data_IF_498017097295
#
_entry.id   IF_498017097295
#
_cell.length_a   1.000
_cell.length_b   1.000
_cell.length_c   1.000
_cell.angle_alpha   90.00
_cell.angle_beta   90.00
_cell.angle_gamma   90.00
#
_symmetry.space_group_name_H-M   'P 1'
#
loop_
_entity.id
_entity.type
_entity.pdbx_description
1 polymer ?
#
# COMPACT_ATOMS: atom_id res chain seq x y z
N UNK A 1 1.52 8.28 14.47
CA UNK A 1 1.21 9.28 14.00
C UNK A 1 0.37 9.54 13.31
N UNK A 2 -0.48 10.87 13.60
CA UNK A 2 -2.06 11.43 12.81
C UNK A 2 -1.09 11.14 11.40
N UNK A 3 -0.11 11.99 11.20
CA UNK A 3 0.17 12.27 9.82
C UNK A 3 0.55 11.03 8.49
N UNK A 4 0.84 10.43 9.65
CA UNK A 4 1.06 8.70 8.88
C UNK A 4 0.08 7.63 8.62
N UNK A 5 -1.01 8.38 9.17
CA UNK A 5 -2.22 7.81 9.05
C UNK A 5 -2.90 8.68 7.70
N UNK A 6 -2.75 9.52 7.84
CA UNK A 6 -3.04 10.67 6.33
C UNK A 6 -2.72 10.60 5.03
N UNK A 7 -0.90 10.57 5.41
CA UNK A 7 -0.10 10.25 4.03
C UNK A 7 -0.61 8.80 3.78
N UNK A 8 -0.84 7.83 4.68
CA UNK A 8 -1.05 6.08 3.69
C UNK A 8 -2.42 6.34 3.38
N UNK A 9 -3.31 7.31 3.80
CA UNK A 9 -4.57 7.42 3.31
C UNK A 9 -4.63 8.04 1.97
N UNK A 10 -3.99 8.91 1.28
CA UNK A 10 -3.62 9.41 0.70
C UNK A 10 -2.57 8.51 -0.40
N UNK A 11 -1.89 7.67 0.10
CA UNK A 11 -1.23 6.90 -1.12
C UNK A 11 -2.62 5.92 -1.36
N UNK A 12 -3.30 5.08 -1.04
CA UNK A 12 -4.43 4.58 -0.91
C UNK A 12 -5.51 4.47 -1.83
N UNK A 13 -5.94 6.40 -1.69
CA UNK A 13 -6.72 7.27 -2.78
C UNK A 13 -6.34 7.28 -3.96
N UNK A 14 -4.69 7.30 -3.58
CA UNK A 14 -3.96 8.03 -5.56
C UNK A 14 -3.94 6.42 -6.37
N UNK A 15 -3.78 5.08 -5.45
CA UNK A 15 -3.55 4.09 -5.87
C UNK A 15 -4.81 3.27 -6.78
N UNK A 16 -6.34 3.83 -6.22
CA UNK A 16 -7.39 3.40 -6.56
C UNK A 16 -7.31 4.10 -7.69
N UNK A 17 -7.54 5.50 -7.42
CA UNK A 17 -7.80 6.33 -8.94
C UNK A 17 -7.02 6.13 -10.03
N UNK A 18 -5.68 5.94 -9.81
CA UNK A 18 -4.69 5.66 -11.23
C UNK A 18 -4.17 4.42 -11.75
N UNK A 19 -5.00 3.60 -10.65
CA UNK A 19 -5.02 1.99 -10.89
C UNK A 19 -3.82 1.41 -11.77
N UNK A 20 -2.86 1.25 -10.62
CA UNK A 20 -1.78 0.65 -11.95
C UNK A 20 -1.32 -0.80 -11.11
N UNK A 21 -2.05 -1.33 -13.00
CA UNK A 21 -2.26 -2.97 -12.86
C UNK A 21 -0.79 -3.63 -12.26
N UNK A 22 0.19 -3.21 -12.56
CA UNK A 22 1.59 -4.08 -12.01
C UNK A 22 1.78 -3.93 -10.39
N UNK A 23 1.31 -2.48 -9.72
CA UNK A 23 1.41 -2.40 -8.18
C UNK A 23 0.92 -3.00 -7.56
N UNK A 24 2.01 -4.17 -6.37
CA UNK A 24 1.16 -5.05 -5.66
C UNK A 24 0.04 -5.00 -4.42
N UNK A 25 0.77 -2.87 -4.37
CA UNK A 25 -0.71 -2.90 -3.06
C UNK A 25 -1.87 -2.79 -4.09
N UNK A 26 -1.78 -1.83 -5.29
CA UNK A 26 -3.12 -1.56 -5.91
C UNK A 26 -3.79 -3.03 -6.14
N UNK A 27 -2.87 -4.18 -6.21
CA UNK A 27 -3.54 -5.31 -6.89
C UNK A 27 -4.62 -5.90 -5.34
N UNK A 28 -3.72 -6.13 -4.46
CA UNK A 28 -3.85 -6.17 -3.24
C UNK A 28 -5.55 -5.80 -2.55
N UNK A 29 -5.42 -3.82 -2.94
CA UNK A 29 -6.67 -3.27 -2.65
C UNK A 29 -7.70 -3.44 -3.74
N UNK A 30 -7.66 -4.05 -4.73
CA UNK A 30 -8.63 -4.68 -6.12
C UNK A 30 -9.06 -5.62 -5.70
N UNK A 31 -7.88 -6.68 -4.91
CA UNK A 31 -9.11 -8.12 -4.34
C UNK A 31 -9.65 -7.58 -3.50
N UNK A 32 -9.59 -6.95 -2.61
CA UNK A 32 -10.20 -6.42 -1.39
C UNK A 32 -11.81 -5.92 -1.75
N UNK A 33 -11.63 -4.78 -3.07
CA UNK A 33 -12.83 -4.72 -3.38
C UNK A 33 -13.86 -5.90 -4.19
N UNK A 34 -13.19 -6.16 -5.03
CA UNK A 34 -14.12 -7.52 -5.73
C UNK A 34 -14.41 -8.56 -4.24
N UNK A 35 -13.84 -8.47 -3.36
CA UNK A 35 -14.66 -9.20 -2.28
C UNK A 35 -15.37 -8.51 -1.42
N UNK A 36 -16.25 -7.58 -2.20
CA UNK A 36 -16.44 -6.56 -1.51
C UNK A 36 -16.67 -6.17 0.03
N UNK A 37 -15.27 -6.00 0.38
CA UNK A 37 -15.22 -5.26 1.57
C UNK A 37 -15.07 -3.64 1.59
N UNK A 38 -16.22 -3.34 2.68
CA UNK A 38 -15.94 -1.70 2.98
C UNK A 38 -15.06 -1.06 2.57
N UNK A 39 -15.04 0.36 2.04
CA UNK A 39 -13.84 1.00 1.73
C UNK A 39 -12.77 1.36 2.80
N UNK A 40 -13.18 1.82 3.89
CA UNK A 40 -11.90 2.23 4.69
C UNK A 40 -11.46 1.22 5.17
N UNK A 41 -12.19 -0.49 5.16
CA UNK A 41 -11.25 -1.20 5.99
C UNK A 41 -10.93 -1.55 4.89
N UNK A 42 -10.86 -2.05 3.34
CA UNK A 42 -9.63 -2.60 2.64
C UNK A 42 -8.57 -1.02 2.51
N UNK A 43 -9.03 0.03 2.41
CA UNK A 43 -8.00 0.87 2.61
C UNK A 43 -7.13 1.01 3.69
N UNK A 44 -7.27 0.40 5.52
CA UNK A 44 -6.40 0.68 6.15
C UNK A 44 -5.92 -0.94 6.12
N UNK A 45 -6.61 -1.81 5.39
CA UNK A 45 -5.91 -3.29 5.26
C UNK A 45 -4.47 -3.11 3.86
N UNK A 46 -4.93 -1.77 3.06
CA UNK A 46 -3.82 -1.64 1.77
C UNK A 46 -2.42 -0.40 2.46
N UNK A 47 -2.97 0.07 3.92
CA UNK A 47 -1.88 0.96 4.04
C UNK A 47 -0.65 -0.24 4.72
N UNK A 48 -1.53 -1.25 5.78
CA UNK A 48 -0.83 -1.96 5.93
C UNK A 48 0.49 -2.74 5.06
N UNK A 49 -0.32 -3.27 3.91
CA UNK A 49 0.32 -4.32 3.14
C UNK A 49 1.48 -2.91 2.26
N UNK A 50 1.12 -1.75 2.14
CA UNK A 50 1.51 -0.65 1.76
C UNK A 50 3.18 -0.91 2.18
N UNK A 51 3.00 -0.37 3.67
CA UNK A 51 4.05 -0.63 4.87
C UNK A 51 4.58 -1.93 4.63
N UNK A 52 4.07 -2.88 4.85
CA UNK A 52 4.90 -3.99 4.51
C UNK A 52 6.37 -4.26 3.22
N UNK A 53 5.09 -4.04 2.07
CA UNK A 53 6.24 -4.15 0.83
C UNK A 53 7.35 -3.29 0.91
N UNK A 54 6.65 -1.45 1.33
CA UNK A 54 8.24 -1.28 1.30
C UNK A 54 9.13 -1.22 2.34
N UNK A 55 8.87 -1.28 3.15
CA UNK A 55 10.04 -1.73 3.97
C UNK A 55 10.71 -2.83 3.49
N UNK A 56 9.92 -4.02 3.49
CA UNK A 56 11.06 -4.64 2.90
C UNK A 56 11.87 -4.72 1.76
N UNK A 57 11.51 -4.15 0.71
CA UNK A 57 11.88 -2.93 -0.89
C UNK A 57 13.08 -2.11 -0.59
N UNK A 58 12.54 -1.15 0.75
CA UNK A 58 14.05 -0.46 1.03
C UNK A 58 14.83 -0.93 1.89
N UNK A 59 14.42 -2.54 3.05
CA UNK A 59 15.93 -2.99 3.53
C UNK A 59 16.56 -3.47 2.45
N UNK A 60 16.10 -4.56 1.64
CA UNK A 60 16.85 -5.01 0.64
C UNK A 60 17.62 -4.10 -0.28
N UNK A 61 17.36 -2.95 -0.63
CA UNK A 61 18.02 -1.40 -1.50
C UNK A 61 19.24 -1.24 -0.58
N UNK A 62 18.75 -0.87 0.52
CA UNK A 62 19.92 -0.92 1.81
C UNK A 62 20.67 -1.26 2.07
N UNK A 63 20.62 -2.65 2.05
CA UNK A 63 21.43 -3.90 2.35
C UNK A 63 22.23 -4.09 0.91
N UNK A 64 21.93 -3.60 -0.62
CA UNK A 64 22.96 -3.43 -1.49
C UNK A 64 24.08 -2.66 -1.43
N UNK A 65 23.87 -1.30 -0.80
CA UNK A 65 24.66 -0.35 -0.67
C UNK A 65 26.02 -0.39 0.52
N UNK A 66 25.39 -1.85 1.52
CA UNK A 66 26.52 -1.64 2.41
C UNK A 66 27.91 -2.93 2.25
N UNK A 67 27.18 -3.04 0.82
CA UNK A 67 28.25 -4.18 0.25
C UNK A 67 29.59 -3.16 -0.53
#
# INVERSE_FOLDING_TARGET
>A
SADLRKTLFQIMDVLIKTAPIDDPVYQFLDKKRSQGKPYYVYMTAGANKFLRVYYGRVTEYLSTLSD
#
